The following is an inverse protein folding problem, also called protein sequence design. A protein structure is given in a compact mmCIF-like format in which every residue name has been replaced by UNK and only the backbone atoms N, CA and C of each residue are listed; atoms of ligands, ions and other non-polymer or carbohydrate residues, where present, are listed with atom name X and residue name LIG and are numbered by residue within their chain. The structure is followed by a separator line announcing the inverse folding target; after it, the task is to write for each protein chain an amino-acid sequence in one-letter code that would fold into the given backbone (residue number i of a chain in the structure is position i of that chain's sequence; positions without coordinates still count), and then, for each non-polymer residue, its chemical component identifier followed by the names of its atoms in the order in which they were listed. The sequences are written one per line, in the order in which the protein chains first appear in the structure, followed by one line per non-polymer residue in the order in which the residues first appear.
data_IF_239970853603
#
_entry.id   IF_239970853603
#
_cell.length_a   1.000
_cell.length_b   1.000
_cell.length_c   1.000
_cell.angle_alpha   90.00
_cell.angle_beta   90.00
_cell.angle_gamma   90.00
#
_symmetry.space_group_name_H-M   'P 1'
#
loop_
_entity.id
_entity.type
_entity.pdbx_description
1 polymer ?
#
# COMPACT_ATOMS: atom_id res chain seq x y z
N UNK A 1 -16.91 16.03 -20.73
CA UNK A 1 -17.09 14.35 -20.66
C UNK A 1 -15.37 14.72 -19.57
N UNK A 2 -14.25 15.19 -19.98
CA UNK A 2 -12.96 15.23 -19.40
C UNK A 2 -12.96 15.92 -18.14
N UNK A 3 -13.63 16.78 -17.93
CA UNK A 3 -14.21 17.35 -16.16
C UNK A 3 -14.65 16.53 -15.49
N UNK A 4 -15.35 15.51 -16.14
CA UNK A 4 -16.03 14.62 -14.89
C UNK A 4 -15.46 13.69 -14.88
N UNK A 5 -14.65 13.16 -15.93
CA UNK A 5 -13.52 11.82 -15.41
C UNK A 5 -12.46 13.10 -14.44
N UNK A 6 -12.05 14.01 -14.82
CA UNK A 6 -11.04 14.71 -13.65
C UNK A 6 -11.71 14.98 -12.09
N UNK A 7 -13.00 15.27 -12.36
CA UNK A 7 -13.75 15.68 -10.96
C UNK A 7 -14.06 14.36 -10.12
N UNK A 8 -14.44 12.98 -10.75
CA UNK A 8 -14.28 11.79 -10.16
C UNK A 8 -13.00 10.95 -9.61
N UNK A 9 -12.18 11.56 -10.36
CA UNK A 9 -10.99 11.25 -9.56
C UNK A 9 -10.14 12.13 -8.70
N UNK A 10 -10.78 13.28 -8.86
CA UNK A 10 -10.54 13.92 -7.47
C UNK A 10 -11.51 13.88 -5.99
N UNK A 11 -12.28 13.56 -6.45
CA UNK A 11 -13.42 12.97 -5.30
C UNK A 11 -12.91 11.20 -4.76
N UNK A 12 -12.12 10.84 -5.72
CA UNK A 12 -11.87 9.89 -5.00
C UNK A 12 -10.57 10.17 -4.23
N UNK A 13 -9.86 10.87 -4.63
CA UNK A 13 -8.70 10.87 -3.81
C UNK A 13 -8.74 12.01 -2.49
N UNK A 14 -9.75 12.49 -2.17
CA UNK A 14 -10.40 12.46 -0.91
C UNK A 14 -10.96 11.69 -0.39
N UNK A 15 -11.25 10.33 -1.12
CA UNK A 15 -11.65 9.21 -0.28
C UNK A 15 -13.43 8.92 -0.75
N UNK A 16 -13.82 9.68 -1.28
CA UNK A 16 -14.91 9.75 -1.79
C UNK A 16 -15.91 8.92 -2.46
N UNK A 17 -16.93 8.11 -2.76
CA UNK A 17 -17.15 7.30 -3.79
C UNK A 17 -17.87 7.91 -5.42
N UNK A 18 -17.62 7.93 -6.32
CA UNK A 18 -18.10 8.44 -7.35
C UNK A 18 -19.80 8.10 -7.12
N UNK A 19 -20.61 9.18 -7.10
CA UNK A 19 -22.03 9.33 -6.79
C UNK A 19 -22.81 8.67 -8.14
N UNK A 20 -23.90 7.66 -8.16
CA UNK A 20 -24.38 6.98 -9.13
C UNK A 20 -24.83 7.85 -10.07
N UNK A 21 -25.60 9.04 -9.67
CA UNK A 21 -25.80 9.76 -10.68
C UNK A 21 -25.05 10.08 -11.93
N UNK A 22 -23.27 10.22 -11.39
CA UNK A 22 -22.59 11.11 -12.54
C UNK A 22 -22.10 9.78 -12.87
N UNK A 23 -21.92 8.30 -12.66
CA UNK A 23 -21.93 7.09 -13.51
C UNK A 23 -22.43 6.56 -14.30
N UNK A 24 -24.06 7.28 -14.26
CA UNK A 24 -24.76 6.72 -15.12
C UNK A 24 -24.10 7.04 -16.65
N UNK A 25 -24.51 8.48 -16.61
CA UNK A 25 -23.97 9.21 -18.41
C UNK A 25 -22.97 8.85 -18.75
N UNK A 26 -21.42 8.51 -18.11
CA UNK A 26 -20.69 8.10 -18.08
C UNK A 26 -20.53 6.07 -19.02
N UNK A 27 -21.81 5.70 -18.68
CA UNK A 27 -21.97 3.73 -18.73
C UNK A 27 -22.69 4.32 -19.95
N UNK A 28 -23.37 5.45 -20.28
CA UNK A 28 -24.38 5.10 -21.84
C UNK A 28 -23.14 5.58 -22.71
N UNK A 29 -22.02 5.80 -22.57
CA UNK A 29 -21.16 7.23 -23.39
C UNK A 29 -19.47 5.50 -23.04
N UNK A 30 -19.65 4.46 -22.64
CA UNK A 30 -18.64 3.89 -21.97
C UNK A 30 -18.26 3.03 -23.94
N UNK A 31 -18.76 2.65 -24.44
CA UNK A 31 -18.02 2.05 -25.68
C UNK A 31 -17.24 2.79 -26.41
N UNK A 32 -17.93 4.62 -26.56
CA UNK A 32 -17.09 5.23 -26.83
C UNK A 32 -15.59 6.16 -26.62
N UNK A 33 -15.44 5.56 -25.04
CA UNK A 33 -14.17 6.15 -24.63
C UNK A 33 -12.82 5.25 -25.33
N UNK A 34 -12.00 5.81 -25.04
CA UNK A 34 -11.00 5.12 -25.62
C UNK A 34 -10.53 4.52 -23.93
N UNK A 35 -9.38 3.49 -24.57
CA UNK A 35 -9.19 2.18 -23.77
C UNK A 35 -9.00 2.98 -21.99
N UNK A 36 -7.89 3.71 -22.13
CA UNK A 36 -7.49 4.47 -20.67
C UNK A 36 -8.63 5.06 -19.63
N UNK A 37 -9.89 5.62 -20.51
CA UNK A 37 -10.84 6.49 -19.81
C UNK A 37 -11.86 4.98 -19.82
N UNK A 38 -11.85 4.42 -20.36
CA UNK A 38 -12.77 3.11 -20.26
C UNK A 38 -12.72 2.21 -18.86
N UNK A 39 -11.04 1.85 -18.47
CA UNK A 39 -10.51 1.40 -17.55
C UNK A 39 -11.15 2.16 -16.59
N UNK A 40 -10.78 3.68 -16.30
CA UNK A 40 -11.26 3.84 -15.34
C UNK A 40 -12.80 3.91 -14.60
N UNK A 41 -13.50 4.06 -15.83
CA UNK A 41 -15.01 3.99 -15.30
C UNK A 41 -15.56 2.68 -15.23
N UNK A 42 -14.87 1.29 -15.28
CA UNK A 42 -15.09 0.64 -14.93
C UNK A 42 -14.74 0.25 -13.83
N UNK A 43 -13.40 0.38 -13.43
CA UNK A 43 -12.76 -0.07 -12.08
C UNK A 43 -13.83 1.26 -11.25
N UNK A 44 -14.28 2.32 -11.17
CA UNK A 44 -14.84 3.26 -10.16
C UNK A 44 -16.46 2.46 -10.29
N UNK A 45 -17.22 2.03 -11.44
CA UNK A 45 -18.34 0.93 -11.44
C UNK A 45 -18.27 -0.12 -10.70
N UNK A 46 -17.07 -0.85 -10.03
CA UNK A 46 -16.77 -1.95 -9.69
C UNK A 46 -16.15 -1.58 -7.78
N UNK A 47 -15.74 -0.36 -7.99
CA UNK A 47 -15.06 0.31 -6.60
C UNK A 47 -16.54 0.73 -5.66
N UNK A 48 -17.55 1.43 -6.66
CA UNK A 48 -18.57 2.14 -5.77
C UNK A 48 -19.42 1.28 -5.94
N UNK A 49 -20.18 -0.01 -6.66
CA UNK A 49 -21.35 -0.59 -6.54
C UNK A 49 -21.39 -2.49 -6.50
N UNK A 50 -20.26 -2.92 -6.73
CA UNK A 50 -19.86 -4.44 -6.73
C UNK A 50 -21.41 -4.65 -8.29
N UNK A 51 -21.21 -3.81 -9.30
CA UNK A 51 -22.15 -3.97 -9.96
C UNK A 51 -21.46 -5.11 -10.78
N UNK A 52 -22.44 -6.29 -11.31
CA UNK A 52 -22.07 -7.34 -11.93
C UNK A 52 -21.23 -7.55 -13.26
N UNK A 53 -20.18 -7.75 -13.39
CA UNK A 53 -19.14 -7.89 -14.28
C UNK A 53 -19.82 -8.55 -15.50
N UNK A 54 -20.35 -9.56 -15.34
CA UNK A 54 -21.51 -9.54 -16.40
C UNK A 54 -22.39 -8.75 -17.43
N UNK A 55 -22.44 -7.78 -17.18
CA UNK A 55 -22.88 -6.59 -18.09
C UNK A 55 -22.24 -5.78 -18.84
N UNK A 56 -20.67 -6.51 -18.78
CA UNK A 56 -19.71 -5.60 -19.27
C UNK A 56 -19.66 -6.55 -20.97
N UNK A 57 -19.74 -6.39 -22.12
CA UNK A 57 -19.05 -6.81 -23.44
C UNK A 57 -17.42 -7.16 -23.04
N UNK A 58 -17.82 -8.54 -23.88
CA UNK A 58 -16.15 -9.45 -23.28
C UNK A 58 -15.16 -8.91 -24.29
N UNK A 59 -15.15 -8.17 -25.17
CA UNK A 59 -14.22 -7.52 -25.73
C UNK A 59 -13.91 -5.83 -25.18
N UNK A 60 -14.48 -5.13 -24.62
CA UNK A 60 -14.05 -4.27 -23.70
C UNK A 60 -13.16 -4.75 -22.47
N UNK A 61 -14.34 -5.65 -22.38
CA UNK A 61 -13.27 -6.30 -20.67
C UNK A 61 -11.69 -7.37 -21.65
N UNK A 62 -11.89 -7.84 -22.48
CA UNK A 62 -10.73 -8.11 -23.35
C UNK A 62 -9.68 -7.31 -23.02
N UNK A 63 -10.08 -6.10 -23.86
CA UNK A 63 -9.27 -4.67 -24.01
C UNK A 63 -8.56 -4.01 -22.48
N UNK A 64 -9.54 -4.72 -21.51
CA UNK A 64 -8.82 -4.74 -20.21
C UNK A 64 -7.91 -5.61 -19.49
N UNK A 65 -8.56 -5.99 -19.32
CA UNK A 65 -7.44 -7.50 -18.45
C UNK A 65 -6.19 -7.32 -18.63
N UNK A 66 -5.57 -6.80 -19.22
CA UNK A 66 -4.22 -6.68 -18.68
C UNK A 66 -3.47 -5.48 -18.16
N UNK A 67 -4.53 -4.69 -17.86
CA UNK A 67 -4.68 -3.21 -16.97
C UNK A 67 -5.71 -3.09 -15.71
N UNK A 68 -6.15 -3.90 -15.61
CA UNK A 68 -7.42 -4.02 -14.43
C UNK A 68 -7.72 -5.59 -14.06
N UNK A 69 -7.54 -6.08 -12.88
CA UNK A 69 -7.48 -6.99 -12.21
C UNK A 69 -8.74 -7.37 -11.78
N UNK A 70 -9.78 -6.86 -11.88
CA UNK A 70 -10.89 -7.19 -12.20
C UNK A 70 -11.46 -7.72 -13.61
N UNK A 71 -10.93 -6.91 -14.52
CA UNK A 71 -11.51 -7.37 -15.81
C UNK A 71 -10.84 -8.76 -16.16
N UNK A 72 -9.45 -8.63 -15.65
CA UNK A 72 -8.93 -10.44 -15.85
C UNK A 72 -9.47 -11.41 -14.72
N UNK A 73 -10.15 -11.21 -14.42
CA UNK A 73 -10.77 -12.20 -12.95
C UNK A 73 -12.29 -12.73 -14.34
N UNK A 74 -13.18 -11.37 -14.32
CA UNK A 74 -14.07 -11.59 -15.55
C UNK A 74 -13.72 -12.55 -16.15
N UNK A 75 -13.19 -12.05 -17.02
CA UNK A 75 -12.71 -12.84 -18.19
C UNK A 75 -12.30 -14.21 -18.14
N UNK A 76 -11.67 -14.84 -16.92
CA UNK A 76 -11.27 -16.03 -16.38
C UNK A 76 -12.34 -16.84 -15.90
N UNK A 77 -12.98 -16.06 -15.45
CA UNK A 77 -14.96 -16.74 -15.23
C UNK A 77 -15.78 -17.17 -16.37
N UNK A 78 -15.37 -16.30 -17.19
CA UNK A 78 -15.92 -16.66 -18.13
C UNK A 78 -15.59 -17.86 -19.56
N UNK A 79 -14.08 -18.42 -19.11
CA UNK A 79 -13.52 -19.20 -20.00
C UNK A 79 -12.95 -18.73 -20.62
N UNK A 80 -12.91 -17.15 -21.23
CA UNK A 80 -11.98 -16.83 -22.21
C UNK A 80 -10.35 -16.87 -22.01
N UNK A 81 -10.10 -17.17 -23.30
CA UNK A 81 -8.85 -16.90 -23.51
C UNK A 81 -7.84 -15.91 -23.05
N UNK A 82 -6.83 -15.54 -22.23
CA UNK A 82 -6.07 -14.21 -21.67
C UNK A 82 -4.59 -14.55 -21.90
N UNK A 83 -3.89 -13.63 -21.77
CA UNK A 83 -2.25 -13.51 -21.71
C UNK A 83 -2.12 -14.25 -20.56
N UNK A 84 -0.69 -14.73 -20.05
CA UNK A 84 -0.24 -15.38 -18.75
C UNK A 84 -0.23 -13.78 -17.72
N UNK A 85 0.00 -12.85 -18.64
CA UNK A 85 -0.08 -11.24 -17.24
C UNK A 85 -1.62 -11.28 -16.78
N UNK A 86 -2.72 -11.60 -17.86
CA UNK A 86 -3.93 -11.02 -17.12
C UNK A 86 -3.96 -12.09 -16.57
N UNK A 87 -3.61 -13.45 -16.15
CA UNK A 87 -3.91 -14.64 -15.82
C UNK A 87 -3.29 -14.13 -14.40
N UNK A 88 -2.04 -13.79 -14.33
CA UNK A 88 -1.50 -13.30 -12.58
C UNK A 88 -2.31 -12.16 -12.31
N UNK A 89 -2.81 -11.02 -12.63
CA UNK A 89 -3.68 -10.18 -12.36
C UNK A 89 -5.35 -10.64 -11.66
N UNK A 90 -5.48 -11.75 -12.94
CA UNK A 90 -6.93 -12.33 -12.40
C UNK A 90 -6.88 -13.19 -11.06
N UNK A 91 -5.75 -13.47 -10.70
CA UNK A 91 -5.23 -14.28 -9.67
C UNK A 91 -4.96 -13.57 -8.81
N UNK A 92 -4.26 -12.12 -8.64
CA UNK A 92 -4.45 -11.36 -7.33
C UNK A 92 -5.72 -10.91 -7.23
N UNK A 93 -6.82 -10.24 -7.87
CA UNK A 93 -8.03 -10.44 -7.96
C UNK A 93 -8.72 -11.29 -7.12
N UNK A 94 -8.79 -12.32 -7.46
CA UNK A 94 -9.49 -13.61 -6.43
C UNK A 94 -8.93 -14.01 -5.86
N UNK A 95 -7.20 -13.76 -5.42
CA UNK A 95 -7.08 -14.58 -3.63
C UNK A 95 -6.93 -13.17 -2.80
N UNK A 96 -7.20 -11.83 -3.09
CA UNK A 96 -7.77 -10.81 -2.17
C UNK A 96 -7.92 -11.32 -0.68
N UNK A 97 -9.32 -11.71 -1.01
CA UNK A 97 -10.27 -11.83 0.67
C UNK A 97 -9.63 -13.16 1.15
N UNK A 98 -9.08 -14.19 0.47
CA UNK A 98 -8.14 -15.33 1.00
C UNK A 98 -7.03 -15.23 1.92
N UNK A 99 -6.04 -14.42 0.84
CA UNK A 99 -5.21 -13.84 1.31
C UNK A 99 -4.97 -12.66 2.48
N UNK A 100 -6.30 -11.94 2.65
CA UNK A 100 -6.45 -10.93 4.06
C UNK A 100 -7.05 -12.08 5.06
N UNK A 101 -7.67 -13.29 5.04
CA UNK A 101 -7.97 -13.45 6.19
C UNK A 101 -6.77 -14.91 6.45
N UNK A 102 -6.06 -15.00 5.88
CA UNK A 102 -4.68 -15.75 6.19
C UNK A 102 -3.87 -14.86 7.31
N UNK A 103 -3.45 -13.44 6.32
CA UNK A 103 -3.47 -12.36 6.83
C UNK A 103 -3.45 -12.53 8.44
N UNK A 104 -4.76 -11.69 8.50
CA UNK A 104 -5.22 -11.81 9.69
C UNK A 104 -4.80 -12.88 10.33
N UNK A 105 -5.32 -13.38 9.91
CA UNK A 105 -4.80 -15.00 10.67
C UNK A 105 -3.01 -15.10 11.37
N UNK A 106 -2.30 -15.08 10.58
CA UNK A 106 -1.08 -14.90 10.54
C UNK A 106 -0.44 -13.22 11.57
N UNK A 107 -1.29 -12.38 11.50
CA UNK A 107 -0.90 -11.21 12.39
C UNK A 107 -1.92 -11.52 14.02
N UNK A 108 -2.59 -12.11 14.42
CA UNK A 108 -3.33 -12.50 14.90
C UNK A 108 -2.47 -13.62 15.67
N UNK A 109 -1.59 -14.58 14.90
CA UNK A 109 -0.91 -15.56 15.89
C UNK A 109 0.51 -14.86 16.54
N UNK A 110 0.80 -13.65 15.97
CA UNK A 110 1.81 -12.70 16.81
C UNK A 110 1.15 -11.46 17.28
N UNK A 111 0.25 -11.43 17.58
CA UNK A 111 -0.41 -10.44 18.36
C UNK A 111 0.49 -9.55 18.90
N UNK A 112 1.12 -9.74 20.02
CA UNK A 112 2.60 -8.71 21.26
C UNK A 112 3.95 -9.13 20.51
N UNK A 113 4.04 -9.52 19.42
CA UNK A 113 5.03 -9.48 18.89
C UNK A 113 5.14 -9.08 17.04
N UNK A 114 4.44 -8.26 17.10
CA UNK A 114 4.77 -7.34 15.94
C UNK A 114 5.07 -5.72 15.94
N UNK A 115 6.28 -5.78 15.28
CA UNK A 115 6.87 -3.92 15.03
C UNK A 115 6.42 -3.49 13.52
N UNK A 116 6.05 -2.36 13.46
CA UNK A 116 5.82 -1.28 12.35
C UNK A 116 6.92 -0.31 12.21
N UNK A 117 8.24 -0.65 11.30
CA UNK A 117 9.46 0.44 10.75
C UNK A 117 9.22 1.58 10.37
N UNK A 118 8.66 2.88 10.45
CA UNK A 118 9.20 3.37 9.20
C UNK A 118 10.03 4.23 9.31
N UNK A 119 10.34 4.94 7.75
CA UNK A 119 11.66 5.36 7.01
C UNK A 119 12.11 7.09 7.56
N UNK A 120 11.39 7.22 8.70
CA UNK A 120 12.10 8.78 9.70
C UNK A 120 13.45 8.34 9.89
N UNK A 121 13.92 9.37 9.39
CA UNK A 121 15.24 9.88 9.84
C UNK A 121 15.47 9.87 11.43
N UNK A 122 14.48 10.03 12.31
CA UNK A 122 14.52 9.29 14.35
C UNK A 122 15.02 8.69 14.54
N UNK A 123 14.90 7.74 13.40
CA UNK A 123 15.45 5.30 13.50
C UNK A 123 16.36 5.82 13.57
N UNK A 124 17.68 6.79 12.60
CA UNK A 124 19.07 7.03 12.75
C UNK A 124 19.42 7.25 13.91
N UNK A 125 20.60 6.46 14.64
CA UNK A 125 21.16 6.80 15.97
C UNK A 125 20.28 6.38 17.16
N UNK A 126 19.16 5.91 17.07
CA UNK A 126 18.27 5.17 18.13
C UNK A 126 19.07 3.75 18.60
N UNK A 127 19.71 3.09 17.99
CA UNK A 127 20.13 1.78 18.72
C UNK A 127 19.15 0.69 18.57
N UNK A 128 18.56 1.02 18.31
CA UNK A 128 16.86 0.18 18.53
C UNK A 128 16.72 -1.32 17.34
N UNK A 129 17.87 -1.65 16.68
CA UNK A 129 17.64 -2.84 15.86
C UNK A 129 17.68 -3.95 16.51
N UNK A 130 18.40 -3.77 17.41
CA UNK A 130 18.56 -5.65 18.33
C UNK A 130 17.59 -5.31 18.63
N UNK A 131 16.56 -4.39 19.05
CA UNK A 131 15.23 -4.70 20.10
C UNK A 131 13.77 -4.98 19.13
N UNK A 132 14.21 -4.62 17.60
CA UNK A 132 13.41 -4.52 16.39
C UNK A 132 13.39 -6.14 16.33
N UNK A 133 14.71 -6.31 15.76
CA UNK A 133 14.73 -7.88 15.17
C UNK A 133 14.37 -8.93 16.49
N UNK A 134 13.89 -8.55 17.67
CA UNK A 134 12.96 -9.66 18.50
C UNK A 134 12.11 -9.80 18.43
N UNK A 135 10.51 -9.04 17.52
CA UNK A 135 9.70 -9.69 17.04
C UNK A 135 9.83 -10.13 16.08
N UNK A 136 8.03 -11.13 16.21
CA UNK A 136 7.88 -12.13 15.05
C UNK A 136 7.74 -11.64 13.95
N UNK A 137 7.12 -10.99 13.63
CA UNK A 137 6.70 -9.56 12.80
C UNK A 137 7.33 -7.98 12.29
N UNK A 138 7.89 -7.97 11.42
CA UNK A 138 8.42 -6.78 11.12
C UNK A 138 8.08 -6.45 9.45
N UNK A 139 7.21 -5.46 9.79
CA UNK A 139 7.35 -4.11 8.75
C UNK A 139 8.04 -3.15 8.37
N UNK A 140 8.14 -3.14 6.96
CA UNK A 140 9.38 -2.25 6.12
C UNK A 140 9.09 -1.74 4.83
N UNK A 141 9.11 -0.45 4.99
CA UNK A 141 8.58 0.45 3.61
C UNK A 141 9.74 0.65 2.45
N UNK A 142 8.57 0.51 1.62
CA UNK A 142 9.70 0.82 0.02
C UNK A 142 11.04 0.50 0.12
N UNK A 143 12.26 1.20 0.13
CA UNK A 143 13.73 1.51 0.05
C UNK A 143 14.12 1.51 1.44
N UNK A 144 14.57 0.65 2.07
CA UNK A 144 15.21 0.64 3.16
C UNK A 144 16.03 -0.31 3.39
N UNK A 145 17.36 0.28 4.00
CA UNK A 145 18.47 -0.62 4.14
C UNK A 145 18.52 -1.73 4.91
N UNK A 146 18.92 -3.03 5.22
CA UNK A 146 19.44 -4.13 5.88
C UNK A 146 20.64 -4.62 5.59
N UNK A 147 21.56 -3.63 4.57
CA UNK A 147 22.72 -3.90 4.42
C UNK A 147 24.09 -3.21 5.44
N UNK A 148 25.25 -3.96 5.43
CA UNK A 148 26.11 -3.01 6.15
C UNK A 148 26.51 -2.30 5.89
N UNK A 149 26.58 -2.51 4.37
CA UNK A 149 27.40 -1.78 3.35
C UNK A 149 26.93 -0.20 2.78
N UNK A 150 26.84 0.88 3.78
CA UNK A 150 26.68 2.25 3.31
C UNK A 150 28.08 2.34 3.18
N UNK A 151 28.29 2.93 2.13
CA UNK A 151 29.58 3.75 1.63
C UNK A 151 30.26 4.60 3.00
N UNK A 152 31.41 4.43 2.87
CA UNK A 152 32.46 5.42 4.30
C UNK A 152 32.39 7.19 3.58
N UNK A 153 31.25 7.49 4.47
CA UNK A 153 31.21 8.70 4.40
C UNK A 153 32.37 8.98 5.75
N UNK A 154 33.37 10.07 5.93
CA UNK A 154 33.99 9.67 6.17
C UNK A 154 34.77 8.66 7.54
N UNK A 155 34.91 7.56 7.21
CA UNK A 155 35.86 6.63 7.60
C UNK A 155 35.50 6.20 8.73
N UNK A 156 34.16 5.87 9.21
CA UNK A 156 33.57 5.53 10.18
C UNK A 156 32.61 4.09 9.92
N UNK A 157 32.62 2.93 10.03
CA UNK A 157 31.67 2.00 9.39
C UNK A 157 30.29 2.81 9.73
N UNK A 158 29.85 2.57 9.13
CA UNK A 158 27.84 2.71 9.64
C UNK A 158 27.11 1.95 10.30
N UNK A 159 27.01 2.29 11.16
CA UNK A 159 26.02 1.59 12.65
C UNK A 159 24.54 1.21 12.37
N UNK A 160 24.26 1.38 11.32
CA UNK A 160 22.86 1.57 10.74
C UNK A 160 22.00 0.41 10.90
N UNK A 161 22.73 -0.67 11.03
CA UNK A 161 22.09 -2.17 11.19
C UNK A 161 22.21 -2.44 12.73
N UNK A 162 22.99 -1.66 13.83
CA UNK A 162 22.44 -1.49 15.18
C UNK A 162 21.33 -0.28 15.21
N UNK A 163 21.13 0.07 14.11
CA UNK A 163 20.45 1.70 14.39
C UNK A 163 18.74 0.70 13.93
N UNK A 164 18.75 0.01 13.21
CA UNK A 164 17.33 -0.26 12.71
C UNK A 164 17.06 -1.46 12.61
N UNK A 165 18.02 -2.65 12.72
CA UNK A 165 17.75 -3.72 12.66
C UNK A 165 17.61 -4.96 11.30
N UNK A 166 17.29 -6.06 11.15
CA UNK A 166 17.78 -6.64 9.98
C UNK A 166 16.44 -7.24 9.38
N UNK A 167 15.55 -7.76 10.38
CA UNK A 167 14.06 -8.52 10.10
C UNK A 167 12.86 -7.84 8.97
N UNK A 168 12.81 -8.69 8.10
CA UNK A 168 11.57 -8.29 7.10
C UNK A 168 10.69 -9.58 7.09
N UNK A 169 9.72 -9.32 7.78
CA UNK A 169 8.63 -10.28 7.58
C UNK A 169 7.51 -9.91 6.67
N UNK A 170 7.31 -8.39 6.61
CA UNK A 170 6.41 -7.65 5.74
C UNK A 170 6.83 -6.86 4.64
N UNK A 171 6.63 -6.81 3.52
CA UNK A 171 6.81 -6.02 2.67
C UNK A 171 5.84 -4.72 2.47
N UNK A 172 5.99 -3.22 2.70
CA UNK A 172 5.09 -2.53 2.37
C UNK A 172 5.76 -1.28 0.97
N UNK A 173 5.05 -1.34 0.05
CA UNK A 173 5.34 -0.79 -1.31
C UNK A 173 4.59 0.34 -1.93
N UNK A 174 4.60 1.48 -2.43
CA UNK A 174 4.00 2.18 -2.94
C UNK A 174 3.65 1.68 -4.28
N UNK A 175 3.20 2.01 -5.21
CA UNK A 175 2.59 1.13 -6.19
C UNK A 175 3.67 1.57 -7.06
N UNK A 176 4.13 2.87 -7.67
CA UNK A 176 4.71 2.88 -8.41
C UNK A 176 6.29 2.50 -7.79
N UNK A 177 7.02 1.96 -7.11
CA UNK A 177 8.14 1.39 -6.17
C UNK A 177 8.81 0.71 -7.99
N UNK A 178 10.13 1.44 -8.45
CA UNK A 178 10.98 0.64 -9.62
C UNK A 178 11.91 -0.50 -8.64
N UNK A 179 12.14 -1.28 -9.62
CA UNK A 179 13.55 -2.22 -9.43
C UNK A 179 14.16 -1.58 -9.57
N UNK A 180 16.12 -2.19 -8.93
CA UNK A 180 15.60 -3.29 -7.87
C UNK A 180 14.95 -3.32 -6.90
N UNK A 181 14.29 -4.05 -6.06
CA UNK A 181 13.68 -4.40 -4.87
C UNK A 181 15.00 -4.44 -3.79
N UNK A 182 15.06 -4.18 -2.34
CA UNK A 182 15.79 -4.40 -1.60
C UNK A 182 16.07 -5.65 -1.56
N UNK A 183 17.45 -6.54 -1.93
CA UNK A 183 17.42 -7.97 -1.61
C UNK A 183 16.82 -8.73 -0.67
N UNK A 184 16.40 -8.59 1.14
CA UNK A 184 15.65 -8.82 2.10
C UNK A 184 14.19 -9.28 0.91
N UNK A 185 13.67 -8.46 0.27
CA UNK A 185 12.35 -8.66 -0.43
C UNK A 185 12.59 -10.24 -0.83
N UNK A 186 13.23 -10.43 -1.45
CA UNK A 186 13.45 -12.23 -2.00
C UNK A 186 12.94 -13.11 -0.74
N UNK A 187 12.93 -12.63 0.30
CA UNK A 187 12.95 -14.13 1.16
C UNK A 187 11.41 -13.57 2.31
N UNK A 188 10.56 -12.23 1.90
CA UNK A 188 9.57 -12.36 2.32
C UNK A 188 8.18 -13.17 1.46
N UNK A 189 7.17 -13.43 2.31
CA UNK A 189 5.93 -13.76 1.65
C UNK A 189 5.25 -13.19 1.29
N UNK A 190 4.69 -11.91 2.05
CA UNK A 190 3.69 -11.28 2.24
C UNK A 190 4.33 -9.84 1.92
N UNK A 191 3.64 -9.33 0.84
CA UNK A 191 3.84 -7.64 0.41
C UNK A 191 2.80 -6.89 -0.10
N UNK A 192 2.47 -5.96 0.90
CA UNK A 192 1.28 -5.14 1.08
C UNK A 192 1.90 -3.47 0.00
N UNK A 193 0.56 -3.81 -1.50
CA UNK A 193 0.76 -1.97 -2.19
C UNK A 193 0.07 -1.07 -1.17
N UNK A 194 0.41 -0.06 -0.56
CA UNK A 194 0.31 1.18 -0.24
C UNK A 194 -0.55 1.96 -1.19
N UNK A 195 -1.86 2.24 -0.56
CA UNK A 195 -2.67 3.51 -1.77
C UNK A 195 -4.02 3.07 -1.32
N UNK A 196 -4.93 3.55 -2.31
CA UNK A 196 -6.21 3.41 -1.68
C UNK A 196 -6.93 2.50 -2.95
N UNK A 197 -6.96 1.04 -2.35
CA UNK A 197 -7.20 -0.41 -2.75
C UNK A 197 -6.82 -0.08 -4.46
N UNK A 198 -5.01 -0.43 -4.66
CA UNK A 198 -4.82 -0.52 -5.91
C UNK A 198 -5.23 -0.98 -6.96
N UNK A 199 -5.96 -2.00 -7.02
CA UNK A 199 -6.33 -2.73 -7.77
C UNK A 199 -7.28 -2.21 -8.76
N UNK A 200 -7.66 -0.95 -8.46
CA UNK A 200 -9.08 -0.29 -8.83
C UNK A 200 -7.87 1.01 -9.76
N UNK A 201 -6.65 1.33 -9.41
CA UNK A 201 -6.15 2.44 -9.90
C UNK A 201 -4.69 2.44 -10.82
N UNK A 202 -3.98 1.05 -10.19
CA UNK A 202 -2.85 1.26 -10.87
C UNK A 202 -3.01 0.78 -12.55
N UNK A 203 -2.51 1.59 -13.43
CA UNK A 203 -2.49 0.80 -14.80
C UNK A 203 -1.29 0.04 -15.39
N UNK A 204 -0.21 0.22 -14.51
CA UNK A 204 0.94 -0.31 -14.99
C UNK A 204 1.00 -1.36 -13.96
N UNK A 205 1.23 -2.56 -13.86
CA UNK A 205 1.63 -3.80 -13.18
C UNK A 205 2.55 -4.67 -13.45
N UNK A 206 3.86 -4.51 -14.27
CA UNK A 206 4.78 -4.90 -14.07
C UNK A 206 5.61 -5.42 -13.35
N UNK A 207 5.86 -4.41 -12.19
CA UNK A 207 6.74 -4.54 -11.25
C UNK A 207 6.03 -5.62 -10.65
N UNK A 208 4.95 -5.55 -10.28
CA UNK A 208 4.34 -6.45 -9.25
C UNK A 208 3.72 -7.87 -9.86
N UNK A 209 3.32 -7.65 -11.21
CA UNK A 209 3.37 -9.14 -11.67
C UNK A 209 4.89 -9.95 -11.08
N UNK A 210 5.70 -9.18 -11.33
CA UNK A 210 7.22 -9.63 -10.87
C UNK A 210 7.07 -10.58 -9.37
N UNK A 211 6.34 -10.06 -8.43
CA UNK A 211 6.11 -10.75 -7.14
C UNK A 211 5.34 -11.70 -6.95
N UNK A 212 4.16 -11.65 -7.95
CA UNK A 212 3.15 -12.63 -8.09
C UNK A 212 3.99 -13.96 -8.85
N UNK A 213 4.50 -13.30 -9.90
CA UNK A 213 5.51 -15.05 -10.85
C UNK A 213 6.70 -15.64 -9.75
N UNK A 214 6.83 -15.08 -8.68
CA UNK A 214 7.47 -15.68 -7.42
C UNK A 214 6.53 -15.96 -6.46
N UNK A 215 5.52 -16.27 -6.24
CA UNK A 215 4.60 -16.70 -5.62
C UNK A 215 4.16 -15.60 -4.07
N UNK A 216 4.51 -14.52 -4.29
CA UNK A 216 4.77 -13.64 -3.31
C UNK A 216 2.96 -13.12 -2.86
N UNK A 217 2.23 -13.28 -2.09
CA UNK A 217 0.98 -12.83 -1.36
C UNK A 217 1.13 -11.36 -1.42
N UNK A 218 0.67 -11.03 -2.26
CA UNK A 218 0.15 -9.40 -2.57
C UNK A 218 -0.85 -8.93 -2.40
N UNK A 219 -0.97 -8.03 -1.34
CA UNK A 219 -2.19 -7.24 -0.68
C UNK A 219 -2.46 -6.04 -1.35
N UNK A 220 -3.45 -5.81 -1.10
CA UNK A 220 -3.63 -3.92 -1.61
C UNK A 220 -4.75 -3.96 0.15
N UNK A 221 -4.04 -2.55 0.50
CA UNK A 221 -4.88 -1.97 1.88
C UNK A 221 -6.47 -1.81 1.13
N UNK A 222 -7.30 -2.29 1.53
CA UNK A 222 -9.07 -2.37 1.39
C UNK A 222 -9.01 -0.67 1.58
N UNK A 223 -10.25 -0.28 0.55
CA UNK A 223 -10.86 1.28 0.24
C UNK A 223 -11.11 1.47 1.41
N UNK A 224 -11.75 1.20 2.11
CA UNK A 224 -12.65 1.73 3.65
C UNK A 224 -11.46 2.06 4.66
N UNK A 225 -10.61 1.39 4.86
CA UNK A 225 -9.44 1.75 5.88
C UNK A 225 -8.67 3.16 5.07
N UNK A 226 -8.28 3.54 3.99
CA UNK A 226 -7.37 4.70 3.01
C UNK A 226 -8.68 5.69 2.96
N UNK A 227 -9.96 5.77 3.26
CA UNK A 227 -11.47 6.56 3.05
C UNK A 227 -11.34 7.47 4.21
N UNK A 228 -11.22 6.15 5.61
CA UNK A 228 -11.34 6.61 6.86
C UNK A 228 -10.19 7.62 7.21
N UNK A 229 -9.22 7.42 6.70
CA UNK A 229 -7.57 8.16 7.48
C UNK A 229 -7.74 9.72 6.34
N UNK A 230 -8.40 9.43 4.97
CA UNK A 230 -8.75 10.96 4.21
C UNK A 230 -9.27 11.78 4.85
N UNK A 231 -10.67 11.17 5.42
CA UNK A 231 -11.43 12.03 6.00
C UNK A 231 -11.10 12.65 7.17
N UNK A 232 -10.19 11.74 7.95
CA UNK A 232 -9.79 12.27 9.15
C UNK A 232 -8.38 12.86 9.17
N UNK A 233 -7.38 12.81 8.54
CA UNK A 233 -6.36 13.90 8.13
C UNK A 233 -6.70 14.97 7.17
N UNK A 234 -7.46 15.21 6.21
CA UNK A 234 -8.11 15.76 5.00
C UNK A 234 -6.76 16.03 4.04
N UNK A 235 -6.27 14.76 3.98
CA UNK A 235 -5.07 14.86 3.37
C UNK A 235 -4.84 13.12 2.76
N UNK A 236 -4.17 12.70 1.71
CA UNK A 236 -3.66 11.35 1.49
C UNK A 236 -2.78 10.89 2.54
N UNK A 237 -3.04 9.66 3.64
CA UNK A 237 -2.08 8.79 4.21
C UNK A 237 -0.52 8.54 3.86
N UNK A 238 0.29 8.13 4.81
CA UNK A 238 1.86 8.01 4.07
C UNK A 238 1.50 6.61 4.39
N UNK A 239 2.27 5.82 3.70
CA UNK A 239 2.09 4.60 3.68
C UNK A 239 2.16 3.84 4.72
N UNK A 240 3.27 4.16 6.15
CA UNK A 240 3.29 4.26 7.29
C UNK A 240 2.02 4.63 8.01
N UNK A 241 1.40 5.24 7.93
CA UNK A 241 0.00 5.41 8.85
C UNK A 241 -0.95 4.83 7.78
N UNK A 242 -1.39 4.60 6.78
CA UNK A 242 -1.84 3.65 6.14
C UNK A 242 -1.86 2.41 6.54
N UNK A 243 -0.66 1.87 6.88
CA UNK A 243 -0.27 0.03 7.40
C UNK A 243 -0.73 0.42 9.01
N UNK A 244 -0.43 0.91 9.67
CA UNK A 244 -0.34 1.08 11.38
C UNK A 244 -2.21 1.04 11.00
N UNK A 245 -2.59 1.94 10.71
CA UNK A 245 -4.28 1.57 10.82
C UNK A 245 -5.02 0.48 10.06
N UNK A 246 -5.08 -0.07 9.39
CA UNK A 246 -4.94 -1.37 8.76
C UNK A 246 -4.28 -2.46 9.71
N UNK A 247 -3.23 -2.53 10.40
CA UNK A 247 -3.20 -3.65 10.99
C UNK A 247 -3.99 -3.05 12.81
N UNK A 248 -4.04 -2.13 12.91
CA UNK A 248 -5.41 -1.83 14.24
C UNK A 248 -6.67 -2.57 13.61
N UNK A 249 -6.96 -1.61 12.75
CA UNK A 249 -8.14 -2.33 11.74
C UNK A 249 -8.18 -4.24 12.51
N UNK A 250 -7.44 -4.69 11.69
CA UNK A 250 -7.30 -6.03 11.71
C UNK A 250 -7.36 -6.36 12.69
N UNK A 251 -6.98 -5.89 14.11
CA UNK A 251 -6.15 -6.68 15.63
C UNK A 251 -7.58 -6.15 16.33
N UNK A 252 -8.47 -4.96 15.94
CA UNK A 252 -9.28 -4.43 16.87
C UNK A 252 -8.84 -3.08 17.68
N UNK A 253 -7.34 -3.49 18.01
CA UNK A 253 -7.05 -2.09 18.72
C UNK A 253 -5.35 -1.86 18.69
N UNK A 254 -4.78 -0.90 19.15
CA UNK A 254 -3.40 -0.82 18.87
C UNK A 254 -2.42 -1.41 20.16
N UNK A 255 -2.90 -1.68 21.04
CA UNK A 255 -2.53 -2.30 22.18
C UNK A 255 -1.48 -3.89 21.54
N UNK A 256 -0.43 -3.44 22.53
CA UNK A 256 0.99 -4.85 22.03
C UNK A 256 1.64 -4.40 20.52
N UNK A 257 1.14 -3.36 19.95
CA UNK A 257 1.55 -3.02 18.45
C UNK A 257 3.12 -2.56 18.87
N UNK A 258 4.02 -2.45 18.39
CA UNK A 258 5.36 -1.59 18.33
C UNK A 258 5.46 -1.01 17.37
N UNK A 259 5.83 0.50 17.28
CA UNK A 259 6.39 1.25 16.02
C UNK A 259 7.64 2.00 16.16
N UNK A 260 8.26 1.76 15.43
CA UNK A 260 9.81 2.12 15.01
C UNK A 260 9.94 3.87 14.36
N UNK A 261 10.96 4.21 13.93
CA UNK A 261 10.77 5.13 12.84
C UNK A 261 9.72 6.27 12.00
N UNK A 262 8.67 6.40 13.15
CA UNK A 262 7.92 7.25 13.06
C UNK A 262 8.34 8.73 13.34
N UNK A 263 8.29 10.31 12.43
CA UNK A 263 7.92 11.21 12.61
C UNK A 263 7.24 11.76 14.08
N UNK A 264 7.47 11.44 15.47
CA UNK A 264 6.43 12.09 16.26
C UNK A 264 6.38 13.60 16.44
N UNK A 265 7.67 14.09 16.25
CA UNK A 265 7.55 15.58 16.23
C UNK A 265 8.27 16.45 15.26
N UNK A 266 8.00 17.47 15.02
CA UNK A 266 8.53 18.51 14.38
C UNK A 266 9.91 18.88 14.66
N UNK A 267 10.81 18.64 14.09
CA UNK A 267 12.26 19.11 14.12
C UNK A 267 12.81 19.92 13.28
N UNK A 268 12.68 21.54 13.36
CA UNK A 268 13.54 21.80 12.30
C UNK A 268 14.55 21.72 12.03
N UNK A 269 14.85 20.92 10.91
CA UNK A 269 16.62 20.71 10.07
C UNK A 269 16.35 19.42 9.97
N UNK A 270 16.02 18.39 10.70
CA UNK A 270 15.91 17.58 10.80
C UNK A 270 16.01 16.56 9.57
N UNK A 271 16.62 15.65 8.95
CA UNK A 271 16.46 14.53 7.52
C UNK A 271 14.40 13.99 8.09
N UNK A 272 14.69 13.76 6.65
CA UNK A 272 13.37 13.43 6.04
C UNK A 272 13.51 11.80 6.07
N UNK A 273 14.06 11.39 5.25
CA UNK A 273 14.50 10.10 5.31
C UNK A 273 15.83 9.34 5.31
N UNK A 274 16.22 8.25 6.58
CA UNK A 274 16.74 7.86 6.93
C UNK A 274 17.92 6.88 5.97
N UNK A 275 17.40 5.88 5.32
CA UNK A 275 18.37 5.77 4.00
C UNK A 275 18.11 6.28 2.54
N UNK A 276 17.81 7.67 2.69
CA UNK A 276 17.64 8.13 1.39
C UNK A 276 17.93 10.12 1.69
N UNK A 277 19.23 10.40 1.56
CA UNK A 277 19.32 11.45 1.77
C UNK A 277 19.01 12.72 1.00
N UNK A 278 18.76 12.88 0.00
CA UNK A 278 18.20 13.84 -0.82
C UNK A 278 16.45 13.75 -1.14
N UNK A 279 15.91 13.28 -0.42
CA UNK A 279 14.22 12.72 -0.23
C UNK A 279 13.81 13.92 0.53
N UNK A 280 12.86 14.72 0.38
CA UNK A 280 12.10 15.56 1.01
C UNK A 280 10.43 15.17 1.57
N UNK A 281 9.87 15.67 2.67
CA UNK A 281 8.88 15.36 2.68
C UNK A 281 7.83 15.56 1.53
N UNK A 282 6.92 14.58 1.23
CA UNK A 282 5.52 15.15 0.31
C UNK A 282 4.68 15.86 0.51
N UNK A 283 4.15 16.95 -0.01
CA UNK A 283 3.53 18.10 0.60
C UNK A 283 1.97 17.38 0.06
N UNK A 284 1.71 16.18 -0.07
CA UNK A 284 0.62 16.08 0.17
C UNK A 284 0.18 15.12 0.88
N UNK A 285 0.76 14.84 1.81
CA UNK A 285 0.63 14.80 3.36
C UNK A 285 0.55 15.71 4.48
N UNK A 286 -0.99 15.71 5.38
CA UNK A 286 -0.68 16.25 6.07
C UNK A 286 -0.21 15.47 7.32
N UNK A 287 1.20 16.33 7.64
CA UNK A 287 2.24 16.06 8.72
C UNK A 287 2.17 15.97 9.87
N UNK A 288 0.96 16.73 10.00
CA UNK A 288 0.93 17.20 11.43
C UNK A 288 -0.44 16.22 11.90
N UNK A 289 -1.22 16.29 11.00
CA UNK A 289 -2.49 15.69 11.55
C UNK A 289 -1.70 13.99 11.92
N UNK A 290 -0.95 13.27 10.78
CA UNK A 290 -0.35 12.21 10.73
C UNK A 290 0.06 12.04 12.38
N UNK A 291 1.08 12.89 13.07
CA UNK A 291 1.39 12.84 14.25
C UNK A 291 0.35 13.11 15.09
N UNK A 292 -0.75 13.49 15.44
CA UNK A 292 -1.56 13.87 16.09
C UNK A 292 -2.63 12.34 16.13
N UNK A 293 -2.51 11.80 14.81
CA UNK A 293 -2.95 10.36 14.48
C UNK A 293 -2.05 9.16 15.30
N UNK A 294 -0.91 9.44 15.28
CA UNK A 294 0.35 8.25 16.44
C UNK A 294 0.13 8.80 17.97
N UNK A 295 0.24 10.10 18.01
CA UNK A 295 -0.09 10.21 19.56
C UNK A 295 -1.85 9.89 19.88
N UNK A 296 -2.68 9.70 19.88
CA UNK A 296 -3.46 9.31 19.78
C UNK A 296 -3.85 7.73 20.03
N UNK A 297 -3.01 6.68 19.22
CA UNK A 297 -2.54 5.56 18.86
C UNK A 297 -1.98 5.54 20.55
N UNK A 298 -0.86 5.93 20.67
CA UNK A 298 0.25 5.69 21.71
C UNK A 298 -0.75 5.74 23.09
N UNK A 299 -1.56 6.97 23.10
CA UNK A 299 -3.00 7.13 23.94
C UNK A 299 -3.58 5.71 24.10
N UNK A 300 -4.07 5.03 23.24
CA UNK A 300 -4.67 3.58 23.28
C UNK A 300 -3.80 2.58 23.48
N UNK A 301 -2.61 2.75 23.54
CA UNK A 301 -1.63 1.27 23.66
C UNK A 301 -0.64 0.95 22.39
N UNK A 302 -0.86 1.52 21.67
CA UNK A 302 0.72 2.43 20.66
C UNK A 302 2.42 2.16 21.27
N UNK A 303 2.98 1.33 21.41
CA UNK A 303 4.23 1.53 21.99
C UNK A 303 5.30 2.17 20.96
N UNK A 304 6.03 2.84 21.37
CA UNK A 304 6.93 3.72 20.58
C UNK A 304 8.41 3.01 21.05
N UNK A 305 9.49 2.50 20.28
CA UNK A 305 10.92 2.07 20.42
C UNK A 305 11.19 3.28 20.18
N UNK A 306 12.33 4.22 21.14
CA UNK A 306 13.02 5.13 21.00
C UNK A 306 14.32 4.20 21.32
#
# INVERSE_FOLDING_TARGET
MANLTAYLRFRRDLGLAAPSRLLKPLLASFVSFNTVTQRWVFNWLLEGRGEALDDFPSDILRNLAESSPAAAAAMTQRGEQITSEAKTLATLQKMQEVWRDEFTTYLSANRDSICVVGNAATAANSTIGRSVDTFNVVFRFNRFSTETSCAVSDGKPTTQLQEVGRRLDVWVCAPNLQTPYPPAVEAVEWVVIAGPDVRYHLADWGNIISLLDVHKKVLTVPLSVWRMLVRDLKAPPSAGILCLAWVIEMRGAPEGLKAAGFQRQSVTGMRYHYALHRHKPSRRHNWEGERALLHHWEMQGLQFLD
#
